data_IF_883169704032
#
_entry.id   IF_883169704032
#
_cell.length_a   1.000
_cell.length_b   1.000
_cell.length_c   1.000
_cell.angle_alpha   90.00
_cell.angle_beta   90.00
_cell.angle_gamma   90.00
#
_symmetry.space_group_name_H-M   'P 1'
#
loop_
_entity.id
_entity.type
_entity.pdbx_description
1 polymer ?
#
# COMPACT_ATOMS: atom_id res chain seq x y z
N UNK A 1 0.68 -0.87 -16.47
CA UNK A 1 2.04 -0.10 -15.64
C UNK A 1 3.35 -0.11 -16.40
N UNK A 2 3.64 1.13 -16.88
CA UNK A 2 4.89 0.72 -18.02
C UNK A 2 5.88 0.53 -16.81
N UNK A 3 7.05 -0.40 -17.45
CA UNK A 3 8.25 -0.55 -16.93
C UNK A 3 9.17 1.13 -16.55
N UNK A 4 9.29 0.81 -14.91
CA UNK A 4 10.07 1.74 -14.35
C UNK A 4 11.63 2.09 -14.98
N UNK A 5 12.19 3.23 -15.72
CA UNK A 5 13.03 3.09 -16.75
C UNK A 5 14.27 2.76 -15.62
N UNK A 6 15.23 2.19 -15.75
CA UNK A 6 16.31 1.87 -15.24
C UNK A 6 17.05 2.88 -15.19
N UNK A 7 17.35 3.77 -15.81
CA UNK A 7 17.67 5.35 -15.23
C UNK A 7 17.25 5.58 -14.56
N UNK A 8 15.99 6.01 -13.68
CA UNK A 8 15.62 6.72 -13.00
C UNK A 8 15.46 5.88 -11.38
N UNK A 9 15.89 4.60 -11.59
CA UNK A 9 16.32 3.30 -10.59
C UNK A 9 17.65 3.90 -10.31
N UNK A 10 18.44 4.34 -11.42
CA UNK A 10 20.24 4.24 -10.58
C UNK A 10 19.69 5.64 -10.25
N UNK A 11 19.48 6.83 -10.88
CA UNK A 11 19.50 7.85 -9.77
C UNK A 11 18.62 8.09 -8.83
N UNK A 12 17.68 8.03 -8.73
CA UNK A 12 17.02 7.08 -7.39
C UNK A 12 17.70 6.55 -6.24
N UNK A 13 18.48 5.69 -6.45
CA UNK A 13 19.56 4.73 -5.52
C UNK A 13 20.73 6.02 -5.41
N UNK A 14 21.17 6.83 -6.06
CA UNK A 14 22.30 7.62 -5.74
C UNK A 14 21.77 8.47 -4.85
N UNK A 15 20.47 9.58 -5.03
CA UNK A 15 19.73 10.38 -4.11
C UNK A 15 19.40 9.60 -2.63
N UNK A 16 18.93 8.42 -3.04
CA UNK A 16 18.62 7.68 -1.46
C UNK A 16 19.91 7.80 -0.61
N UNK A 17 21.27 7.42 -1.23
CA UNK A 17 22.62 7.30 -0.67
C UNK A 17 22.84 8.48 -0.06
N UNK A 18 22.11 9.86 -0.46
CA UNK A 18 22.80 11.07 0.36
C UNK A 18 21.90 11.16 1.38
N UNK A 19 20.48 11.17 1.74
CA UNK A 19 19.15 11.05 2.00
C UNK A 19 20.29 10.34 3.98
N UNK A 20 20.25 11.39 4.52
CA UNK A 20 20.64 10.98 6.33
C UNK A 20 19.71 9.80 7.07
N UNK A 21 20.47 9.04 7.46
CA UNK A 21 20.11 7.88 7.77
C UNK A 21 18.82 7.57 8.14
N UNK A 22 18.96 8.72 9.23
CA UNK A 22 17.02 8.58 10.57
C UNK A 22 16.17 9.13 9.27
N UNK A 23 16.37 9.68 8.21
CA UNK A 23 15.03 10.15 7.24
C UNK A 23 15.05 8.75 6.51
N UNK A 24 15.64 8.36 6.22
CA UNK A 24 15.77 7.15 5.16
C UNK A 24 14.61 6.41 5.44
N UNK A 25 14.04 5.50 6.72
CA UNK A 25 12.95 4.98 6.71
C UNK A 25 11.35 5.80 6.55
N UNK A 26 11.84 6.99 7.19
CA UNK A 26 10.57 7.62 6.99
C UNK A 26 10.19 7.92 6.05
N UNK A 27 10.87 8.40 4.27
CA UNK A 27 10.78 8.18 3.14
C UNK A 27 10.43 7.16 2.60
N UNK A 28 10.43 5.78 2.93
CA UNK A 28 10.80 4.72 2.39
C UNK A 28 9.29 4.22 2.70
N UNK A 29 8.85 4.88 4.30
CA UNK A 29 7.48 4.58 4.75
C UNK A 29 6.69 5.20 3.90
N UNK A 30 6.53 7.22 3.89
CA UNK A 30 6.23 7.82 2.99
C UNK A 30 5.51 7.21 1.22
N UNK A 31 6.35 6.75 0.90
CA UNK A 31 6.80 6.22 -0.41
C UNK A 31 5.83 4.63 -0.35
N UNK A 32 5.89 4.06 0.42
CA UNK A 32 5.05 2.79 0.18
C UNK A 32 4.13 2.74 0.67
N UNK A 33 4.01 3.64 2.02
CA UNK A 33 2.71 3.90 2.93
C UNK A 33 1.50 4.51 2.15
N UNK A 34 1.61 5.71 1.06
CA UNK A 34 0.98 6.19 0.52
C UNK A 34 0.62 5.62 -1.06
N UNK A 35 0.94 4.54 -1.22
CA UNK A 35 0.73 3.70 -2.88
C UNK A 35 -0.95 3.04 -2.45
N UNK A 36 -2.16 3.51 -3.33
CA UNK A 36 -1.64 4.37 -4.69
C UNK A 36 -2.46 5.76 -4.68
N UNK A 37 -2.16 6.82 -3.48
CA UNK A 37 -2.26 7.91 -3.86
C UNK A 37 -1.60 8.91 -4.96
N UNK A 38 -1.92 9.99 -5.39
CA UNK A 38 -1.32 11.06 -6.00
C UNK A 38 -0.10 10.52 -6.11
N UNK A 39 0.66 10.87 -7.39
CA UNK A 39 2.12 11.51 -7.02
C UNK A 39 2.21 12.65 -6.32
N UNK A 40 1.07 13.42 -7.06
CA UNK A 40 1.56 15.22 -6.55
C UNK A 40 1.44 14.97 -4.68
N UNK A 41 1.08 14.09 -3.88
CA UNK A 41 0.76 14.61 -2.55
C UNK A 41 2.19 13.60 -1.95
N UNK A 42 2.38 12.57 -2.74
CA UNK A 42 3.72 12.06 -2.08
C UNK A 42 5.11 12.76 -2.30
N UNK A 43 5.21 13.83 -3.50
CA UNK A 43 6.18 14.73 -3.29
C UNK A 43 5.93 15.88 -2.26
N UNK A 44 4.78 16.66 -2.29
CA UNK A 44 4.77 16.92 -1.27
C UNK A 44 5.14 16.90 -0.16
N UNK A 45 4.46 15.26 0.68
CA UNK A 45 5.16 15.01 1.97
C UNK A 45 6.53 14.68 2.13
N UNK A 46 7.54 14.21 1.41
CA UNK A 46 8.55 13.61 1.06
C UNK A 46 9.52 15.29 0.69
N UNK A 47 8.89 16.01 -0.11
CA UNK A 47 9.46 17.45 0.17
C UNK A 47 9.51 18.31 1.57
N UNK A 48 8.44 17.75 2.33
CA UNK A 48 8.41 18.43 3.68
C UNK A 48 9.50 18.09 4.69
N UNK A 49 9.73 16.74 4.02
CA UNK A 49 10.70 15.43 5.16
C UNK A 49 11.98 16.22 5.35
N UNK A 50 12.30 16.03 3.88
CA UNK A 50 13.67 16.18 3.09
C UNK A 50 13.76 17.58 3.28
N UNK A 51 13.17 18.28 2.88
CA UNK A 51 13.58 19.81 2.56
C UNK A 51 13.86 20.06 1.34
N UNK A 52 14.12 18.93 0.44
CA UNK A 52 14.29 19.14 -0.91
C UNK A 52 13.03 19.58 -2.10
N UNK A 53 13.01 20.64 -2.78
CA UNK A 53 11.59 20.67 -4.06
C UNK A 53 12.17 20.28 -5.38
N UNK A 54 13.06 19.50 -5.57
CA UNK A 54 13.13 18.90 -6.75
C UNK A 54 12.38 17.92 -6.86
N UNK A 55 10.84 18.12 -7.80
CA UNK A 55 10.08 16.95 -7.73
C UNK A 55 10.68 15.89 -8.87
N UNK A 56 11.74 16.02 -9.61
CA UNK A 56 12.36 15.30 -9.87
C UNK A 56 13.25 13.89 -9.32
N UNK A 57 13.85 14.45 -8.56
CA UNK A 57 14.73 14.02 -7.80
C UNK A 57 13.56 13.15 -7.10
N UNK A 58 12.28 13.32 -6.49
CA UNK A 58 11.14 12.63 -5.30
C UNK A 58 10.85 11.63 -6.36
N UNK A 59 10.51 12.27 -7.77
CA UNK A 59 10.24 10.75 -8.75
C UNK A 59 11.15 9.64 -8.79
N UNK A 60 12.25 10.57 -8.81
CA UNK A 60 13.85 8.79 -8.82
C UNK A 60 13.63 8.67 -7.57
N UNK A 61 13.87 8.34 -6.36
CA UNK A 61 13.71 8.42 -5.54
C UNK A 61 12.26 7.18 -5.14
N UNK A 62 11.15 7.78 -5.36
CA UNK A 62 9.71 6.85 -5.38
C UNK A 62 10.26 5.70 -6.79
N UNK A 63 10.97 5.63 -7.77
CA UNK A 63 11.11 4.80 -8.77
C UNK A 63 11.81 3.76 -7.98
N UNK A 64 12.89 4.40 -7.52
CA UNK A 64 13.92 3.29 -6.71
C UNK A 64 13.30 2.26 -6.01
N UNK A 65 12.51 2.75 -5.03
CA UNK A 65 11.82 2.71 -3.39
C UNK A 65 10.79 1.78 -4.25
N UNK A 66 10.30 1.83 -5.02
CA UNK A 66 8.77 0.96 -5.64
C UNK A 66 9.88 -0.23 -6.61
N UNK A 67 10.98 -0.09 -7.32
CA UNK A 67 11.62 -1.07 -7.96
C UNK A 67 11.85 -1.99 -6.84
N UNK A 68 12.61 -1.89 -5.90
CA UNK A 68 12.74 -2.13 -4.73
C UNK A 68 12.15 -3.32 -4.24
N UNK A 69 10.46 -2.70 -3.86
CA UNK A 69 9.56 -3.36 -3.71
C UNK A 69 8.81 -4.56 -4.25
N UNK A 70 8.87 -4.14 -5.60
CA UNK A 70 8.54 -5.28 -6.53
C UNK A 70 9.63 -6.10 -6.49
N UNK A 71 10.70 -5.99 -6.72
CA UNK A 71 12.03 -6.73 -6.55
C UNK A 71 11.71 -7.86 -5.67
N UNK A 72 11.70 -7.70 -4.07
CA UNK A 72 11.84 -8.25 -2.77
C UNK A 72 11.00 -9.54 -3.06
N UNK A 73 9.62 -9.52 -3.59
CA UNK A 73 8.69 -11.08 -3.67
C UNK A 73 9.01 -11.99 -4.94
N UNK A 74 9.86 -10.74 -5.84
CA UNK A 74 9.83 -11.63 -7.48
C UNK A 74 11.14 -12.41 -7.06
N UNK A 75 12.70 -12.06 -6.68
CA UNK A 75 13.49 -12.67 -6.47
C UNK A 75 14.42 -12.92 -5.09
N UNK A 76 13.48 -12.33 -3.93
CA UNK A 76 14.17 -12.71 -2.95
C UNK A 76 15.20 -11.63 -2.23
N UNK A 77 15.15 -11.52 -0.91
CA UNK A 77 16.09 -10.25 -0.23
C UNK A 77 17.51 -10.44 -0.67
N UNK A 78 18.08 -11.62 -1.04
CA UNK A 78 19.66 -11.78 -0.67
C UNK A 78 19.76 -11.14 -2.58
N UNK A 79 19.14 -11.48 -3.52
CA UNK A 79 19.49 -11.43 -5.05
C UNK A 79 19.16 -9.74 -4.93
N UNK A 80 18.40 -8.78 -4.32
CA UNK A 80 18.12 -7.34 -4.34
C UNK A 80 19.07 -6.88 -3.76
N UNK A 81 19.62 -7.72 -2.28
CA UNK A 81 20.89 -7.45 -1.82
C UNK A 81 22.66 -7.04 -2.58
N UNK A 82 22.22 -8.06 -3.25
CA UNK A 82 23.45 -8.37 -4.63
C UNK A 82 23.46 -7.00 -5.47
N UNK A 83 21.89 -6.85 -6.32
CA UNK A 83 21.71 -5.56 -6.96
C UNK A 83 21.80 -4.23 -6.62
N UNK A 84 22.12 -4.36 -5.48
CA UNK A 84 22.09 -2.35 -4.78
C UNK A 84 23.51 -2.89 -4.87
N UNK A 85 24.47 -4.22 -4.60
CA UNK A 85 26.00 -4.00 -4.43
C UNK A 85 26.59 -3.64 -5.87
N UNK A 86 25.81 -4.13 -6.79
CA UNK A 86 26.56 -3.43 -8.19
C UNK A 86 26.05 -1.97 -8.75
N UNK A 87 25.22 -1.78 -7.86
CA UNK A 87 24.27 -0.01 -8.21
C UNK A 87 25.44 0.86 -7.13
N UNK A 88 26.71 0.24 -6.57
CA UNK A 88 27.29 0.73 -5.53
C UNK A 88 27.49 1.01 -4.14
N UNK A 89 26.10 0.16 -4.03
CA UNK A 89 26.20 0.18 -2.14
C UNK A 89 26.62 -0.94 -1.57
N UNK A 90 27.05 -0.53 -0.25
CA UNK A 90 27.82 -1.79 0.58
C UNK A 90 27.05 -2.52 0.90
N UNK A 91 27.63 -3.65 1.35
CA UNK A 91 26.75 -5.28 2.00
C UNK A 91 25.87 -4.61 3.40
N UNK A 92 27.07 -3.56 4.02
CA UNK A 92 25.72 -3.31 5.49
C UNK A 92 24.71 -2.59 5.11
N UNK A 93 25.09 -1.52 4.01
CA UNK A 93 23.98 -0.35 3.56
C UNK A 93 23.27 -1.16 2.60
N UNK A 94 23.48 -2.28 2.13
CA UNK A 94 22.41 -3.04 1.12
C UNK A 94 21.34 -3.61 2.07
N UNK A 95 21.59 -4.83 3.43
CA UNK A 95 21.02 -5.30 3.58
C UNK A 95 20.15 -4.23 4.71
N UNK A 96 20.90 -3.06 5.38
CA UNK A 96 20.16 -2.22 6.14
C UNK A 96 18.71 -1.42 5.54
N UNK A 97 18.64 -1.48 4.30
CA UNK A 97 17.85 -0.91 3.07
C UNK A 97 17.20 -1.85 3.10
N UNK A 98 17.14 -3.10 2.85
CA UNK A 98 16.36 -3.69 2.13
C UNK A 98 15.50 -4.54 3.96
N UNK A 99 16.16 -4.90 4.65
CA UNK A 99 15.66 -4.14 6.14
C UNK A 99 14.83 -3.55 6.70
N UNK A 100 14.93 -2.25 6.24
CA UNK A 100 13.90 -0.72 6.23
C UNK A 100 12.55 -1.07 5.18
N UNK A 101 13.32 -1.39 4.11
CA UNK A 101 11.42 -1.84 2.96
C UNK A 101 10.74 -2.88 3.72
N UNK A 102 11.42 -4.07 3.99
CA UNK A 102 10.69 -4.68 4.41
C UNK A 102 9.73 -4.94 5.91
N UNK A 103 10.70 -3.94 6.84
CA UNK A 103 9.91 -3.35 7.64
C UNK A 103 8.85 -2.45 7.61
N UNK A 104 9.17 -1.18 5.96
CA UNK A 104 7.90 -0.60 5.76
C UNK A 104 7.01 -0.95 5.02
N UNK A 105 7.17 -2.33 4.60
CA UNK A 105 5.67 -3.01 4.21
C UNK A 105 4.53 -3.49 4.97
N UNK A 106 3.19 -2.80 3.71
CA UNK A 106 2.37 -2.77 4.67
C UNK A 106 2.04 -4.23 4.61
N UNK A 107 1.13 -4.14 5.30
CA UNK A 107 0.74 -5.80 6.13
C UNK A 107 -0.51 -5.20 6.66
N UNK A 108 -1.40 -6.71 6.59
CA UNK A 108 -2.84 -6.29 6.79
C UNK A 108 -3.03 -6.10 8.64
N UNK A 109 -1.92 -5.99 9.34
CA UNK A 109 -1.60 -5.63 10.75
C UNK A 109 -1.45 -4.21 11.02
N UNK A 110 -1.04 -3.87 10.27
CA UNK A 110 -0.35 -2.41 9.99
C UNK A 110 -1.45 -1.68 9.57
N UNK A 111 -1.91 -2.02 8.60
CA UNK A 111 -3.16 -1.05 7.74
C UNK A 111 -4.63 -1.63 8.67
N UNK A 112 -4.79 -2.57 9.73
CA UNK A 112 -5.79 -2.59 10.39
C UNK A 112 -5.79 -1.97 11.52
N UNK A 113 -4.51 -1.66 12.38
CA UNK A 113 -3.76 -0.39 12.98
C UNK A 113 -4.06 0.93 12.81
N UNK A 114 -4.02 1.54 11.59
CA UNK A 114 -4.30 2.50 11.00
C UNK A 114 -5.78 3.22 10.88
N UNK A 115 -6.75 1.94 10.89
CA UNK A 115 -7.83 1.74 10.75
C UNK A 115 -9.02 1.58 12.29
N UNK A 116 -8.69 1.36 13.06
CA UNK A 116 -9.00 1.37 14.12
C UNK A 116 -8.75 2.54 14.93
N UNK A 117 -7.90 3.57 14.46
CA UNK A 117 -8.19 5.02 14.89
C UNK A 117 -9.20 5.79 14.54
N UNK A 118 -9.81 5.15 13.44
CA UNK A 118 -11.60 5.73 13.23
C UNK A 118 -12.67 5.68 14.21
N UNK A 119 -13.32 6.73 14.62
CA UNK A 119 -14.54 6.49 14.96
C UNK A 119 -15.55 5.20 14.23
N UNK A 120 -16.57 4.56 14.81
CA UNK A 120 -17.80 3.28 14.31
C UNK A 120 -18.27 4.35 13.07
N UNK A 121 -18.55 5.26 13.22
CA UNK A 121 -19.14 6.09 12.40
C UNK A 121 -18.65 6.59 11.02
N UNK A 122 -17.32 6.66 11.55
CA UNK A 122 -15.97 7.44 10.13
C UNK A 122 -15.88 5.83 9.47
N UNK A 123 -15.40 5.36 10.04
CA UNK A 123 -15.01 3.78 9.77
C UNK A 123 -16.76 3.14 8.89
N UNK A 124 -17.34 3.17 9.47
CA UNK A 124 -19.02 3.01 8.44
C UNK A 124 -18.68 4.19 7.32
N UNK A 125 -18.59 5.35 7.17
CA UNK A 125 -18.53 5.80 6.06
C UNK A 125 -17.50 5.42 4.89
N UNK A 126 -16.11 5.15 5.66
CA UNK A 126 -15.28 4.29 5.19
C UNK A 126 -14.87 3.23 4.35
N UNK A 127 -16.30 2.39 5.01
CA UNK A 127 -16.16 0.89 4.33
C UNK A 127 -17.18 1.10 3.10
N UNK A 128 -18.16 1.74 3.68
CA UNK A 128 -19.22 1.77 2.48
C UNK A 128 -18.73 2.45 1.42
N UNK A 129 -18.22 3.75 0.96
CA UNK A 129 -17.50 4.57 0.34
C UNK A 129 -16.21 3.73 -0.41
N UNK A 130 -15.78 2.90 0.04
CA UNK A 130 -14.71 2.40 -0.18
C UNK A 130 -15.64 0.85 -1.28
N UNK A 131 -16.40 0.46 -1.37
CA UNK A 131 -17.17 -0.58 -1.97
C UNK A 131 -17.80 0.51 -3.05
N UNK A 132 -18.07 1.32 -3.01
CA UNK A 132 -18.37 2.63 -3.99
C UNK A 132 -16.69 2.67 -5.25
N UNK A 133 -15.76 2.88 -4.63
CA UNK A 133 -14.47 3.35 -4.74
C UNK A 133 -14.07 1.67 -5.77
N UNK A 134 -14.03 0.70 -4.92
CA UNK A 134 -13.69 -1.06 -5.41
C UNK A 134 -14.31 -1.27 -6.46
N UNK A 135 -15.90 -0.97 -6.67
CA UNK A 135 -16.86 -1.43 -7.60
C UNK A 135 -16.96 0.08 -8.78
N UNK A 136 -15.87 0.90 -9.04
CA UNK A 136 -15.71 2.10 -10.13
C UNK A 136 -16.63 3.03 -10.77
N UNK A 137 -16.97 3.35 -8.85
CA UNK A 137 -18.43 4.51 -8.90
C UNK A 137 -17.05 5.78 -8.85
N UNK A 138 -16.02 5.45 -8.27
CA UNK A 138 -15.29 6.70 -8.04
C UNK A 138 -14.13 6.66 -9.48
N UNK A 139 -13.85 7.76 -10.25
CA UNK A 139 -12.55 7.70 -10.90
C UNK A 139 -10.52 7.74 -10.71
N UNK A 140 -10.88 8.40 -9.48
CA UNK A 140 -9.57 8.27 -8.46
C UNK A 140 -9.45 8.04 -6.81
N UNK A 141 -8.24 8.07 -6.59
CA UNK A 141 -8.10 8.29 -5.28
C UNK A 141 -8.55 9.28 -4.96
N UNK A 142 -7.98 10.49 -5.27
CA UNK A 142 -8.83 12.22 -4.60
C UNK A 142 -9.80 12.50 -4.73
N UNK A 143 -10.97 11.71 -6.03
CA UNK A 143 -12.07 12.24 -5.87
C UNK A 143 -12.41 11.23 -5.09
N UNK A 144 -12.31 9.55 -4.15
CA UNK A 144 -12.72 9.39 -2.96
C UNK A 144 -12.44 10.14 -1.47
N UNK A 145 -11.57 10.67 -1.59
CA UNK A 145 -10.95 11.56 -0.61
C UNK A 145 -11.76 12.79 -0.15
N UNK A 146 -11.88 12.98 -0.95
CA UNK A 146 -12.74 14.71 -1.04
C UNK A 146 -14.31 13.84 -0.92
N UNK A 147 -14.68 12.75 -0.55
CA UNK A 147 -16.14 12.51 -0.34
C UNK A 147 -16.18 12.05 1.42
N UNK A 148 -14.69 11.42 1.38
CA UNK A 148 -15.34 10.40 2.80
C UNK A 148 -14.33 11.67 3.63
N UNK A 149 -13.99 12.77 3.43
CA UNK A 149 -13.73 13.71 3.90
C UNK A 149 -12.34 13.20 5.67
N UNK A 150 -11.69 11.99 4.60
CA UNK A 150 -10.44 11.29 5.85
C UNK A 150 -9.57 11.91 4.98
N UNK A 151 -8.46 12.03 5.52
CA UNK A 151 -6.87 11.80 5.18
C UNK A 151 -6.59 10.41 4.64
N UNK A 152 -5.53 11.05 3.69
CA UNK A 152 -5.32 10.02 2.61
C UNK A 152 -4.90 8.54 2.86
N UNK A 153 -3.74 8.29 4.35
CA UNK A 153 -3.82 7.26 5.12
C UNK A 153 -4.52 6.76 5.23
N UNK A 154 -5.89 6.42 5.46
CA UNK A 154 -6.93 5.97 5.97
C UNK A 154 -7.79 5.61 4.34
N UNK A 155 -7.50 6.14 3.64
CA UNK A 155 -8.01 5.60 2.05
C UNK A 155 -7.50 4.55 1.50
N UNK A 156 -5.87 4.68 1.65
CA UNK A 156 -4.84 3.68 1.12
C UNK A 156 -4.54 2.27 2.16
N UNK A 157 -4.71 2.74 3.40
CA UNK A 157 -5.02 1.36 4.57
C UNK A 157 -6.52 0.61 4.20
N UNK A 158 -7.61 1.64 4.24
CA UNK A 158 -8.63 0.76 3.74
C UNK A 158 -8.42 -0.36 2.34
N UNK A 159 -8.02 0.37 1.21
CA UNK A 159 -8.44 -0.22 0.04
C UNK A 159 -7.64 -1.71 0.24
N UNK A 160 -6.24 -1.06 0.38
CA UNK A 160 -5.56 -2.76 0.93
C UNK A 160 -5.92 -3.36 2.01
N UNK A 161 -6.34 -3.09 3.19
CA UNK A 161 -6.51 -3.76 3.85
C UNK A 161 -7.88 -4.72 3.60
N UNK A 162 -9.35 -4.05 3.19
CA UNK A 162 -10.18 -4.83 2.70
C UNK A 162 -10.46 -5.86 1.07
N UNK A 163 -9.63 -5.00 0.32
CA UNK A 163 -8.88 -5.94 -1.08
C UNK A 163 -8.54 -7.68 -0.36
N UNK A 164 -7.65 -7.43 0.67
CA UNK A 164 -6.83 -8.43 1.33
C UNK A 164 -7.74 -9.26 1.72
N UNK A 165 -8.56 -9.11 2.70
CA UNK A 165 -9.52 -9.61 3.30
C UNK A 165 -10.50 -10.37 2.51
N UNK A 166 -11.33 -9.66 1.52
CA UNK A 166 -11.92 -10.15 0.07
C UNK A 166 -10.85 -11.18 -0.69
N UNK A 167 -9.90 -11.45 -0.39
CA UNK A 167 -8.85 -12.05 -1.54
C UNK A 167 -9.10 -12.87 -0.44
N UNK A 168 -8.84 -13.14 0.75
CA UNK A 168 -8.87 -14.02 1.71
C UNK A 168 -10.10 -14.79 1.73
N UNK A 169 -11.66 -14.48 1.23
CA UNK A 169 -12.24 -15.22 1.36
C UNK A 169 -12.52 -15.75 0.30
N UNK A 170 -12.72 -15.17 -0.84
CA UNK A 170 -12.71 -15.84 -2.11
C UNK A 170 -11.20 -17.18 -1.98
N UNK A 171 -10.30 -17.19 -1.35
CA UNK A 171 -9.28 -18.33 -1.60
C UNK A 171 -9.81 -19.25 -0.42
N UNK A 172 -11.04 -19.06 -0.07
CA UNK A 172 -11.59 -19.87 0.89
C UNK A 172 -10.52 -20.16 2.73
N UNK A 173 -9.56 -18.84 2.47
CA UNK A 173 -8.84 -19.10 3.91
C UNK A 173 -9.52 -18.00 4.86
N UNK A 174 -10.60 -17.48 4.72
CA UNK A 174 -11.86 -16.97 5.83
C UNK A 174 -12.89 -16.81 5.35
N UNK A 175 -14.17 -18.10 5.90
CA UNK A 175 -15.14 -17.71 5.47
C UNK A 175 -15.81 -16.49 6.16
N UNK A 176 -16.63 -15.75 5.84
CA UNK A 176 -17.28 -14.51 6.25
C UNK A 176 -17.82 -14.46 7.51
N UNK A 177 -18.35 -15.84 7.85
CA UNK A 177 -19.26 -15.85 9.15
C UNK A 177 -17.67 -15.86 9.81
N UNK A 178 -16.56 -16.01 9.85
CA UNK A 178 -15.67 -15.83 10.84
C UNK A 178 -14.57 -14.82 10.91
N UNK A 179 -15.42 -13.77 9.51
CA UNK A 179 -15.01 -12.50 9.41
C UNK A 179 -14.29 -11.35 11.17
N UNK A 180 -15.81 -11.73 11.54
CA UNK A 180 -15.92 -10.97 12.78
C UNK A 180 -14.87 -10.89 13.90
N UNK A 181 -15.10 -12.33 13.99
CA UNK A 181 -13.98 -13.25 15.02
C UNK A 181 -12.17 -12.63 14.40
N UNK A 182 -12.00 -12.62 13.52
CA UNK A 182 -10.83 -12.54 13.17
C UNK A 182 -10.83 -10.99 13.18
N UNK A 183 -11.14 -9.79 12.71
CA UNK A 183 -11.16 -8.60 12.81
C UNK A 183 -10.95 -8.62 14.49
N UNK A 184 -11.69 -8.68 15.21
CA UNK A 184 -11.27 -8.67 16.77
C UNK A 184 -10.52 -9.48 17.86
N UNK A 185 -9.97 -10.86 17.46
CA UNK A 185 -8.79 -10.99 18.05
C UNK A 185 -7.78 -11.19 17.27
N UNK A 186 -7.44 -11.45 16.02
CA UNK A 186 -6.08 -11.35 15.00
C UNK A 186 -6.02 -9.46 14.69
N UNK A 187 -6.70 -8.73 14.13
CA UNK A 187 -6.42 -7.61 13.68
C UNK A 187 -6.98 -5.72 15.04
N UNK A 188 -7.35 -6.91 16.48
CA UNK A 188 -7.97 -5.75 17.72
C UNK A 188 -8.74 -4.80 17.30
N UNK A 189 -9.33 -5.12 16.12
CA UNK A 189 -10.70 -3.87 16.40
C UNK A 189 -11.94 -4.11 17.42
N UNK A 190 -12.42 -3.14 17.60
CA UNK A 190 -13.76 -3.23 18.87
C UNK A 190 -14.74 -3.90 18.22
N UNK A 191 -15.90 -4.65 18.84
CA UNK A 191 -16.66 -5.02 18.76
C UNK A 191 -17.69 -4.72 17.83
N UNK A 192 -17.82 -3.48 18.09
CA UNK A 192 -18.77 -2.10 17.06
C UNK A 192 -17.97 -2.28 15.60
N UNK A 193 -16.73 -1.54 15.55
CA UNK A 193 -16.07 -1.59 14.04
C UNK A 193 -16.06 -2.46 13.63
N UNK A 194 -16.13 -4.26 14.14
CA UNK A 194 -15.72 -5.38 13.43
C UNK A 194 -17.18 -5.88 12.93
N UNK A 195 -18.47 -5.18 14.24
CA UNK A 195 -19.60 -5.05 13.44
C UNK A 195 -20.23 -4.60 12.59
N UNK A 196 -19.16 -3.01 12.01
CA UNK A 196 -19.97 -2.20 11.23
C UNK A 196 -19.25 -2.78 9.65
N UNK A 197 -17.66 -3.27 9.69
CA UNK A 197 -17.00 -3.69 8.97
C UNK A 197 -17.64 -5.00 8.07
N UNK A 198 -18.23 -6.18 8.82
CA UNK A 198 -18.60 -6.91 8.22
C UNK A 198 -19.76 -7.50 7.58
N UNK A 199 -20.55 -6.08 8.47
CA UNK A 199 -22.13 -5.70 7.46
C UNK A 199 -22.05 -5.44 6.35
N UNK A 200 -21.00 -4.35 6.07
CA UNK A 200 -21.29 -3.73 4.98
C UNK A 200 -20.89 -4.43 3.95
N UNK A 201 -19.70 -5.40 4.24
CA UNK A 201 -18.89 -6.60 3.61
C UNK A 201 -19.80 -7.72 2.98
N UNK A 202 -21.01 -7.91 3.85
CA UNK A 202 -21.20 -9.12 3.69
C UNK A 202 -22.53 -8.51 2.69
N UNK A 203 -23.00 -7.95 3.00
CA UNK A 203 -24.53 -7.26 2.18
C UNK A 203 -23.77 -6.90 0.85
N UNK A 204 -22.71 -6.63 0.51
CA UNK A 204 -22.21 -6.64 -1.31
C UNK A 204 -21.43 -7.36 -1.23
N UNK A 205 -21.15 -8.80 -0.55
CA UNK A 205 -20.30 -9.50 -1.13
C UNK A 205 -20.18 -10.22 -2.11
N UNK A 206 -20.97 -10.74 -2.90
CA UNK A 206 -21.45 -11.40 -4.15
C UNK A 206 -21.12 -10.34 -5.00
N UNK A 207 -21.39 -9.23 -5.52
CA UNK A 207 -20.55 -8.14 -6.37
C UNK A 207 -19.30 -8.00 -5.79
N UNK A 208 -18.72 -7.49 -4.93
CA UNK A 208 -17.26 -7.75 -4.58
C UNK A 208 -16.77 -8.93 -4.71
N UNK A 209 -17.18 -9.84 -4.91
CA UNK A 209 -16.17 -11.25 -4.96
C UNK A 209 -16.12 -11.20 -6.64
N UNK A 210 -17.55 -10.90 -7.43
CA UNK A 210 -17.55 -11.09 -9.00
C UNK A 210 -16.22 -9.93 -9.66
N UNK A 211 -16.33 -8.66 -9.06
CA UNK A 211 -15.64 -7.55 -9.58
C UNK A 211 -13.91 -7.95 -9.43
N UNK A 212 -13.67 -8.60 -7.43
CA UNK A 212 -12.22 -8.82 -7.54
C UNK A 212 -11.81 -9.93 -8.46
N UNK A 213 -13.00 -11.31 -9.06
CA UNK A 213 -12.09 -12.59 -9.81
C UNK A 213 -12.12 -11.57 -10.85
N UNK A 214 -12.81 -10.65 -11.58
CA UNK A 214 -12.39 -10.34 -12.96
C UNK A 214 -11.20 -9.05 -12.91
N UNK A 215 -10.87 -8.64 -11.76
CA UNK A 215 -9.80 -7.59 -11.69
C UNK A 215 -8.57 -8.92 -11.76
N UNK A 216 -8.87 -9.85 -11.16
CA UNK A 216 -7.84 -10.72 -10.92
C UNK A 216 -7.57 -11.81 -12.32
N UNK A 217 -8.58 -12.27 -13.32
CA UNK A 217 -8.36 -12.17 -14.39
C UNK A 217 -7.96 -11.43 -15.75
N UNK A 218 -8.08 -10.62 -15.44
CA UNK A 218 -7.44 -9.40 -16.58
C UNK A 218 -6.35 -9.12 -16.21
N UNK A 219 -5.66 -9.13 -14.48
CA UNK A 219 -4.30 -9.46 -14.64
C UNK A 219 -3.62 -10.10 -15.16
N UNK A 220 -3.92 -11.71 -15.02
CA UNK A 220 -3.62 -13.02 -15.73
C UNK A 220 -3.57 -12.51 -17.18
N UNK A 221 -4.74 -11.94 -17.66
CA UNK A 221 -4.56 -11.91 -19.11
C UNK A 221 -3.29 -10.52 -20.42
N UNK A 222 -2.89 -9.47 -18.91
CA UNK A 222 -2.41 -8.68 -19.29
C UNK A 222 -0.91 -9.26 -19.00
N UNK A 223 -0.58 -10.42 -17.94
CA UNK A 223 0.50 -10.92 -17.85
C UNK A 223 0.97 -11.60 -18.54
N UNK A 224 0.25 -12.47 -19.93
CA UNK A 224 0.39 -13.16 -20.94
C UNK A 224 0.57 -12.85 -22.48
N UNK A 225 -0.22 -11.16 -22.26
CA UNK A 225 0.40 -10.55 -23.61
C UNK A 225 1.76 -10.07 -23.33
#
# INVERSE_FOLDING_TARGET
>A
MGEIPYRDVVEGAKLFMRIPLEKQLKVIELIIGSAPADVEEIVSMITEELGTSDVEDIKELMAFTLAMVKSIPSKGPEEVIKDLKHMGFTEANARALVEKILHALPTAEKDAEVLRDLEPEELKRLVETWIDFFTGEYSSMEEWSSKVSLPIRYLVASARFFESMLKSILTGELSPRRLKKVLINDYRFQPAQASTITGAIEERLDELSRILMFKLLYRILDAVE
#
